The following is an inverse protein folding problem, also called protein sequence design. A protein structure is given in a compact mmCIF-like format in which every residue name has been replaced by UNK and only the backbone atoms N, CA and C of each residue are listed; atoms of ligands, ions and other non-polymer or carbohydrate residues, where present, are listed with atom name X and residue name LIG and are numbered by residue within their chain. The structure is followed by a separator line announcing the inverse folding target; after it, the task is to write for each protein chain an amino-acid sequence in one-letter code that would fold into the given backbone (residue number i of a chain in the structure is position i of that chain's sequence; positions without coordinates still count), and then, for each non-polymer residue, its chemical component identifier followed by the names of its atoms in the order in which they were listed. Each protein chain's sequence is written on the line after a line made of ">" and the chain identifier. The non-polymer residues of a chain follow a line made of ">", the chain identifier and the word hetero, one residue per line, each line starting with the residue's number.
data_IF_441052129554
#
_entry.id   IF_441052129554
#
_cell.length_a   1.000
_cell.length_b   1.000
_cell.length_c   1.000
_cell.angle_alpha   90.00
_cell.angle_beta   90.00
_cell.angle_gamma   90.00
#
_symmetry.space_group_name_H-M   'P 1'
#
loop_
_entity.id
_entity.type
_entity.pdbx_description
1 polymer ?
#
# COMPACT_ATOMS: atom_id res chain seq x y z
N UNK A 1 16.64 -4.77 7.13
CA UNK A 1 17.19 -5.15 8.12
C UNK A 1 16.76 -5.87 8.77
N UNK A 2 17.56 -7.17 9.18
CA UNK A 2 16.94 -8.50 9.31
C UNK A 2 16.05 -8.61 10.94
N UNK A 3 15.59 -8.69 11.29
CA UNK A 3 14.87 -9.23 12.79
C UNK A 3 16.56 -9.67 13.85
N UNK A 4 16.89 -8.47 14.76
CA UNK A 4 18.02 -8.55 15.23
C UNK A 4 19.39 -7.61 14.83
N UNK A 5 18.98 -6.75 13.58
CA UNK A 5 19.95 -5.57 13.53
C UNK A 5 20.14 -5.00 14.36
N UNK A 6 21.44 -4.00 14.12
CA UNK A 6 21.91 -2.97 15.35
C UNK A 6 21.16 -1.81 14.85
N UNK A 7 20.72 -1.72 13.45
CA UNK A 7 19.76 -0.51 13.48
C UNK A 7 18.72 -0.80 13.69
N UNK A 8 17.89 0.53 14.35
CA UNK A 8 16.81 0.13 15.27
C UNK A 8 15.68 0.98 13.84
N UNK A 9 14.28 -0.25 14.31
CA UNK A 9 13.10 0.14 13.13
C UNK A 9 12.93 1.60 13.40
N UNK A 10 12.64 2.67 12.00
CA UNK A 10 11.80 3.65 12.59
C UNK A 10 10.69 3.93 11.45
N UNK A 11 10.35 5.19 11.72
CA UNK A 11 9.27 5.39 10.86
C UNK A 11 9.75 5.42 8.97
N UNK A 12 7.88 4.72 8.76
CA UNK A 12 8.07 5.06 7.68
C UNK A 12 9.09 3.63 6.59
N UNK A 13 8.96 2.73 7.58
CA UNK A 13 10.03 1.54 6.72
C UNK A 13 8.62 0.34 7.04
N UNK A 14 8.90 -0.80 6.03
CA UNK A 14 8.52 -1.84 6.11
C UNK A 14 8.64 -2.88 6.94
N UNK A 15 7.52 -3.52 7.45
CA UNK A 15 7.58 -4.77 7.99
C UNK A 15 7.42 -6.19 6.86
N UNK A 16 8.39 -7.32 6.68
CA UNK A 16 8.26 -8.07 6.00
C UNK A 16 7.95 -9.48 6.50
N UNK A 17 7.17 -10.01 6.06
CA UNK A 17 6.40 -11.22 7.23
C UNK A 17 6.81 -13.07 5.85
N UNK A 18 7.40 -13.44 6.00
CA UNK A 18 7.26 -14.81 5.71
C UNK A 18 5.98 -15.34 5.41
N UNK A 19 6.49 -16.30 4.48
CA UNK A 19 4.81 -17.47 4.49
C UNK A 19 5.00 -18.19 5.68
N UNK A 20 3.73 -18.46 6.17
CA UNK A 20 3.63 -19.49 7.34
C UNK A 20 2.43 -19.55 7.54
N UNK A 21 2.05 -20.47 8.77
CA UNK A 21 0.91 -20.89 9.15
C UNK A 21 -0.07 -19.05 9.46
N UNK A 22 -1.03 -19.19 9.32
CA UNK A 22 -1.85 -17.70 9.57
C UNK A 22 -1.58 -16.90 8.30
N UNK A 23 -0.05 -17.11 8.06
CA UNK A 23 -0.07 -16.31 6.59
C UNK A 23 0.50 -16.87 4.95
N UNK A 24 -0.44 -17.56 4.87
CA UNK A 24 -0.13 -18.05 3.46
C UNK A 24 0.61 -17.19 2.47
N UNK A 25 0.29 -16.69 2.25
CA UNK A 25 1.52 -15.82 1.33
C UNK A 25 2.27 -14.61 1.71
N UNK A 26 2.31 -15.11 3.27
CA UNK A 26 3.41 -13.85 3.57
C UNK A 26 2.42 -12.36 3.83
N UNK A 27 3.20 -11.47 3.85
CA UNK A 27 3.00 -10.35 4.28
C UNK A 27 3.42 -9.09 4.50
N UNK A 28 2.78 -7.96 3.83
CA UNK A 28 4.25 -6.44 4.15
C UNK A 28 2.67 -5.60 4.89
N UNK A 29 3.53 -5.15 6.14
CA UNK A 29 3.48 -3.79 6.95
C UNK A 29 4.07 -2.70 6.87
N UNK A 30 3.23 -1.57 7.54
CA UNK A 30 4.20 -0.11 7.42
C UNK A 30 4.44 0.51 8.70
N UNK A 31 5.41 0.95 9.01
CA UNK A 31 5.96 0.86 10.78
C UNK A 31 5.30 2.79 10.33
N UNK A 32 3.99 2.87 11.02
CA UNK A 32 3.46 4.62 11.15
C UNK A 32 4.40 5.50 12.32
N UNK A 33 4.65 4.73 13.02
CA UNK A 33 5.53 5.45 14.28
C UNK A 33 6.56 4.41 14.31
N UNK A 34 7.45 4.80 15.22
CA UNK A 34 8.00 3.99 16.44
C UNK A 34 8.37 4.93 17.41
N UNK A 35 8.52 4.27 19.33
CA UNK A 35 8.82 5.26 20.30
C UNK A 35 9.70 4.16 20.69
N UNK A 36 9.79 4.88 22.29
CA UNK A 36 10.80 3.40 23.01
C UNK A 36 10.62 2.38 23.03
N UNK A 37 9.70 1.77 23.14
CA UNK A 37 9.16 0.43 23.64
C UNK A 37 8.00 -0.27 22.51
N UNK A 38 7.61 0.48 21.00
CA UNK A 38 6.71 -0.51 20.03
C UNK A 38 7.03 0.50 18.23
N UNK A 39 6.96 -0.42 17.78
CA UNK A 39 6.67 0.01 16.56
C UNK A 39 4.71 0.04 16.40
N UNK A 40 4.57 0.69 15.75
CA UNK A 40 3.28 1.33 15.48
C UNK A 40 3.16 0.77 14.16
N UNK A 41 2.34 0.19 13.57
CA UNK A 41 1.68 -0.65 12.53
C UNK A 41 0.43 -0.65 11.85
N UNK A 42 0.68 -0.27 10.58
CA UNK A 42 -0.34 -0.29 9.47
C UNK A 42 -0.66 -1.34 8.44
N UNK A 43 -1.69 -2.07 8.55
CA UNK A 43 -1.45 -3.27 7.58
C UNK A 43 -2.75 -3.49 6.73
N UNK A 44 -2.94 -4.16 5.68
CA UNK A 44 -4.13 -4.94 5.29
C UNK A 44 -4.42 -5.68 5.22
N UNK A 45 -5.86 -7.13 5.42
CA UNK A 45 -5.99 -8.03 5.59
C UNK A 45 -5.44 -8.99 7.27
N UNK A 46 -5.33 -8.06 8.09
CA UNK A 46 -4.27 -8.51 9.45
C UNK A 46 -5.70 -7.52 10.27
N UNK A 47 -6.32 -8.82 10.39
CA UNK A 47 -7.72 -8.20 11.71
C UNK A 47 -8.38 -7.45 11.15
N UNK A 48 -9.84 -8.04 11.19
CA UNK A 48 -10.79 -6.79 9.77
C UNK A 48 -11.49 -6.09 11.33
N UNK A 49 -10.68 -5.15 12.10
CA UNK A 49 -11.73 -4.09 13.04
C UNK A 49 -11.09 -2.66 12.37
N UNK A 50 -11.76 -1.52 12.73
CA UNK A 50 -11.75 0.03 12.57
C UNK A 50 -10.30 0.51 13.64
N UNK A 51 -9.69 0.76 13.59
CA UNK A 51 -8.21 2.14 13.88
C UNK A 51 -8.78 3.03 14.27
N UNK A 52 -8.98 2.81 16.00
CA UNK A 52 -9.13 4.43 16.97
C UNK A 52 -7.94 5.60 16.28
N UNK A 53 -6.85 5.26 15.48
CA UNK A 53 -5.43 6.00 15.66
C UNK A 53 -5.23 5.71 13.77
N UNK A 54 -3.76 6.39 13.95
CA UNK A 54 -2.80 5.98 12.73
C UNK A 54 -1.97 4.84 12.63
N UNK A 55 -2.67 4.16 13.06
CA UNK A 55 -1.90 2.82 13.35
C UNK A 55 -2.72 1.35 13.35
N UNK A 56 -3.20 0.29 12.93
CA UNK A 56 -4.12 -0.56 13.08
C UNK A 56 -3.62 -1.55 14.42
N UNK A 57 -2.44 -1.85 14.89
CA UNK A 57 -1.55 -2.32 16.36
C UNK A 57 -0.19 -1.88 16.43
N UNK A 58 0.42 -2.15 17.36
CA UNK A 58 1.33 -2.07 18.13
C UNK A 58 2.03 -3.54 18.36
N UNK A 59 3.05 -3.85 17.53
CA UNK A 59 4.37 -4.56 18.17
C UNK A 59 5.75 -3.91 19.49
N UNK A 60 5.99 -5.03 20.30
CA UNK A 60 6.74 -4.40 21.25
C UNK A 60 8.50 -4.92 20.54
N UNK A 61 9.02 -3.39 20.58
CA UNK A 61 10.69 -3.20 20.17
C UNK A 61 11.51 -3.73 21.14
N UNK A 62 12.00 -4.78 21.37
CA UNK A 62 13.24 -5.14 22.55
C UNK A 62 14.61 -4.69 21.63
N UNK A 63 15.19 -4.28 22.60
CA UNK A 63 16.45 -4.26 22.64
C UNK A 63 17.94 -4.76 23.43
N UNK A 64 18.49 -5.81 22.78
CA UNK A 64 19.37 -6.30 23.75
C UNK A 64 20.52 -6.38 23.32
N UNK A 65 21.70 -6.98 23.44
CA UNK A 65 23.37 -6.53 23.26
C UNK A 65 23.47 -7.80 21.81
N UNK A 66 22.08 -8.15 21.27
CA UNK A 66 22.79 -8.85 19.80
C UNK A 66 21.96 -7.73 19.06
N UNK A 67 21.14 -7.02 19.23
CA UNK A 67 20.13 -6.02 18.15
C UNK A 67 19.06 -5.80 19.12
N UNK A 68 18.09 -5.06 17.39
CA UNK A 68 16.87 -4.73 17.99
C UNK A 68 15.90 -5.56 17.17
N UNK A 69 14.75 -5.78 17.91
CA UNK A 69 13.84 -6.68 17.54
C UNK A 69 12.48 -5.86 17.53
N UNK A 70 11.38 -6.46 17.08
CA UNK A 70 10.10 -6.72 16.80
C UNK A 70 9.87 -8.32 17.41
N UNK A 71 8.65 -7.95 18.03
CA UNK A 71 8.36 -8.92 18.70
C UNK A 71 6.66 -8.80 18.56
N UNK A 72 6.50 -9.48 17.79
CA UNK A 72 5.24 -9.96 17.13
C UNK A 72 4.50 -11.64 16.91
N UNK A 73 3.27 -11.08 17.18
CA UNK A 73 2.57 -12.40 17.52
C UNK A 73 3.08 -13.39 15.71
N UNK A 74 3.49 -12.94 14.88
CA UNK A 74 4.18 -13.45 13.67
C UNK A 74 5.58 -13.66 13.91
N UNK A 75 6.49 -14.61 13.12
CA UNK A 75 7.33 -14.73 12.65
C UNK A 75 7.49 -13.77 11.24
N UNK A 76 8.75 -12.53 11.86
CA UNK A 76 9.14 -12.03 10.31
C UNK A 76 10.71 -12.05 10.08
N UNK A 77 10.78 -11.79 8.58
CA UNK A 77 11.80 -11.51 8.30
C UNK A 77 12.67 -10.37 8.63
N UNK A 78 11.99 -9.35 9.29
CA UNK A 78 12.75 -8.15 9.39
C UNK A 78 12.34 -6.23 9.13
N UNK A 79 12.55 -5.79 9.25
CA UNK A 79 11.74 -4.23 8.31
C UNK A 79 13.23 -4.22 7.13
N UNK A 80 12.56 -2.87 6.11
CA UNK A 80 13.55 -2.39 5.36
C UNK A 80 12.99 -0.92 5.26
N UNK A 81 14.06 -0.19 4.93
CA UNK A 81 13.72 0.82 5.46
C UNK A 81 13.74 2.02 3.72
N UNK A 82 12.75 2.98 3.72
CA UNK A 82 13.03 3.83 2.63
C UNK A 82 14.37 4.34 2.20
N UNK A 83 14.75 4.66 1.45
CA UNK A 83 15.96 5.19 0.79
C UNK A 83 15.46 6.81 0.38
N UNK A 84 16.26 7.85 1.31
CA UNK A 84 16.04 8.93 1.17
C UNK A 84 14.55 9.49 1.61
N UNK A 85 14.11 8.60 3.26
CA UNK A 85 13.00 9.04 3.87
C UNK A 85 13.10 10.82 3.93
N UNK A 86 13.75 11.21 3.84
CA UNK A 86 14.21 13.03 3.93
C UNK A 86 13.27 13.61 2.68
N UNK A 87 13.13 13.38 1.92
CA UNK A 87 12.13 13.44 0.38
C UNK A 87 11.21 12.96 0.79
N UNK A 88 10.80 11.79 1.57
CA UNK A 88 9.31 11.86 1.89
C UNK A 88 8.57 13.27 2.09
N UNK A 89 7.96 13.61 1.24
CA UNK A 89 6.39 14.34 1.39
C UNK A 89 5.27 13.94 1.42
N UNK A 90 4.47 14.51 1.91
CA UNK A 90 2.98 13.89 2.50
C UNK A 90 2.63 14.27 1.17
N UNK A 91 1.84 13.24 0.39
CA UNK A 91 1.37 13.16 -0.98
C UNK A 91 0.33 14.85 -0.65
N UNK A 92 0.22 15.47 -1.46
CA UNK A 92 -0.86 16.31 -1.74
C UNK A 92 -1.33 15.77 -2.44
N UNK A 93 -2.64 15.45 -1.34
CA UNK A 93 -4.13 14.62 -2.51
C UNK A 93 -4.91 15.51 -2.88
N UNK A 94 -5.24 15.51 -4.02
CA UNK A 94 -6.61 16.14 -4.99
C UNK A 94 -7.83 15.12 -5.02
N UNK A 95 -9.04 15.51 -4.42
CA UNK A 95 -9.78 14.01 -4.19
C UNK A 95 -10.64 14.79 -5.43
N UNK A 96 -11.35 13.97 -5.80
CA UNK A 96 -12.37 14.10 -7.17
C UNK A 96 -13.21 13.46 -6.80
N UNK A 97 -14.71 13.91 -6.43
CA UNK A 97 -16.26 12.94 -6.27
C UNK A 97 -16.63 12.15 -7.28
N UNK A 98 -16.85 11.04 -7.70
CA UNK A 98 -17.47 10.25 -8.52
C UNK A 98 -18.81 11.18 -8.78
N UNK A 99 -18.48 11.97 -10.57
CA UNK A 99 -19.36 12.90 -10.72
C UNK A 99 -18.58 14.34 -11.33
N UNK A 100 -16.95 14.36 -11.13
CA UNK A 100 -16.16 15.33 -11.02
C UNK A 100 -16.30 15.70 -12.64
N UNK A 101 -15.84 17.52 -13.19
CA UNK A 101 -15.63 17.47 -14.18
C UNK A 101 -13.69 17.08 -14.44
N UNK A 102 -13.24 16.65 -13.42
CA UNK A 102 -11.93 16.29 -14.14
C UNK A 102 -12.39 14.61 -14.21
N UNK A 103 -11.52 14.17 -15.54
CA UNK A 103 -11.42 12.26 -15.69
C UNK A 103 -11.11 12.08 -14.91
N UNK A 104 -10.70 10.31 -14.40
CA UNK A 104 -10.05 9.77 -13.80
C UNK A 104 -8.36 9.88 -14.70
N UNK A 105 -7.16 9.79 -13.87
CA UNK A 105 -6.06 9.65 -14.56
C UNK A 105 -5.50 8.47 -13.65
N UNK A 106 -4.49 7.92 -14.67
CA UNK A 106 -3.03 7.04 -14.08
C UNK A 106 -2.78 7.08 -13.26
N UNK A 107 -1.79 6.37 -12.34
CA UNK A 107 -1.86 6.13 -10.63
C UNK A 107 -2.53 6.82 -9.82
N UNK A 108 -4.42 7.41 -9.84
CA UNK A 108 -4.81 7.68 -9.12
C UNK A 108 -5.76 6.81 -7.84
N UNK A 109 -6.06 6.87 -6.74
CA UNK A 109 -6.52 5.46 -5.98
C UNK A 109 -8.38 6.31 -6.30
N UNK A 110 -8.40 4.78 -6.39
CA UNK A 110 -10.41 4.88 -6.41
C UNK A 110 -10.67 5.04 -4.81
N UNK A 111 -11.66 5.28 -4.33
CA UNK A 111 -11.87 5.48 -3.24
C UNK A 111 -13.54 4.88 -3.09
N UNK A 112 -14.04 3.41 -2.17
CA UNK A 112 -15.02 2.79 -2.10
C UNK A 112 -15.40 3.28 -0.81
N UNK A 113 -16.97 3.68 -0.30
CA UNK A 113 -17.43 3.88 0.55
C UNK A 113 -17.98 2.63 0.97
N UNK A 114 -17.98 2.82 2.77
CA UNK A 114 -18.57 1.67 3.33
C UNK A 114 -19.94 1.28 2.82
N UNK A 115 -20.55 -0.23 2.42
CA UNK A 115 -21.89 -0.47 2.32
C UNK A 115 -21.85 -1.95 2.11
N UNK A 116 -23.03 -2.38 1.42
CA UNK A 116 -23.98 -3.72 1.93
C UNK A 116 -22.93 -4.55 0.82
N UNK A 117 -22.09 -5.58 1.23
CA UNK A 117 -21.18 -5.99 0.45
C UNK A 117 -19.57 -5.57 0.38
N UNK A 118 -19.52 -4.12 1.13
CA UNK A 118 -18.06 -3.47 1.56
C UNK A 118 -18.20 -3.19 3.01
N UNK A 119 -18.16 -3.73 3.91
CA UNK A 119 -18.45 -3.24 5.46
C UNK A 119 -17.26 -2.42 5.89
N UNK A 120 -16.02 -2.31 5.05
CA UNK A 120 -14.96 -1.91 5.82
C UNK A 120 -14.62 -0.91 4.42
N UNK A 121 -15.47 -0.23 3.00
CA UNK A 121 -15.21 0.24 2.35
C UNK A 121 -13.73 -0.49 1.63
N UNK A 122 -13.26 0.10 0.54
CA UNK A 122 -12.04 -0.16 -0.30
C UNK A 122 -11.34 1.11 -0.63
N UNK A 123 -10.21 0.45 -1.10
CA UNK A 123 -9.11 1.38 -2.01
C UNK A 123 -8.42 0.64 -2.74
N UNK A 124 -8.10 1.01 -4.13
CA UNK A 124 -7.61 0.39 -5.21
C UNK A 124 -7.04 1.34 -6.00
N UNK A 125 -6.08 1.06 -6.68
CA UNK A 125 -5.02 1.89 -7.87
C UNK A 125 -5.62 1.88 -9.12
N UNK A 126 -5.74 2.76 -9.72
CA UNK A 126 -6.23 2.98 -11.65
C UNK A 126 -4.84 2.63 -11.45
N UNK A 127 -4.84 1.73 -13.17
CA UNK A 127 -3.32 1.63 -13.39
C UNK A 127 -3.26 1.93 -14.60
N UNK A 128 -3.96 2.34 -15.48
CA UNK A 128 -4.54 2.82 -16.73
C UNK A 128 -5.81 3.59 -16.77
N UNK A 129 -5.74 4.28 -18.07
CA UNK A 129 -7.09 5.14 -18.05
C UNK A 129 -7.42 4.70 -19.85
N UNK A 130 -8.09 4.09 -20.58
CA UNK A 130 -8.49 4.51 -21.84
C UNK A 130 -9.80 5.80 -22.09
N UNK A 131 -10.10 5.58 -23.21
CA UNK A 131 -11.40 6.69 -23.88
C UNK A 131 -12.29 5.69 -22.68
N UNK A 132 -12.33 4.91 -22.59
CA UNK A 132 -14.38 4.12 -22.12
C UNK A 132 -14.22 3.38 -20.51
N UNK A 133 -12.87 2.85 -19.89
CA UNK A 133 -12.52 2.06 -18.92
C UNK A 133 -11.10 3.17 -18.45
N UNK A 134 -11.56 2.78 -16.92
CA UNK A 134 -10.36 2.57 -15.78
C UNK A 134 -9.66 0.98 -15.66
N UNK A 135 -8.61 0.73 -15.04
CA UNK A 135 -7.94 -0.33 -14.98
C UNK A 135 -7.73 -0.42 -13.88
N UNK A 136 -7.82 -1.00 -12.97
CA UNK A 136 -8.08 -1.48 -11.67
C UNK A 136 -6.68 -2.36 -10.96
N UNK A 137 -5.97 -2.11 -10.02
CA UNK A 137 -5.15 -3.15 -9.36
C UNK A 137 -5.41 -2.95 -7.54
N UNK A 138 -5.69 -3.91 -7.23
CA UNK A 138 -6.74 -3.84 -6.09
C UNK A 138 -6.12 -5.45 -4.86
N UNK A 139 -5.97 -5.21 -4.35
CA UNK A 139 -6.16 -6.71 -3.35
C UNK A 139 -7.52 -6.40 -2.21
N UNK A 140 -7.80 -7.95 -2.40
CA UNK A 140 -8.93 -8.06 -1.16
C UNK A 140 -10.60 -7.48 -1.86
N UNK A 141 -10.19 -8.00 -3.07
CA UNK A 141 -11.60 -7.57 -3.72
C UNK A 141 -12.03 -8.82 -4.21
N UNK A 142 -11.78 -9.11 -5.89
CA UNK A 142 -11.74 -10.64 -5.92
C UNK A 142 -10.36 -11.57 -6.17
N UNK A 143 -10.18 -12.92 -6.16
CA UNK A 143 -9.10 -13.82 -5.89
C UNK A 143 -8.80 -14.66 -7.17
N UNK A 144 -8.15 -13.95 -8.26
CA UNK A 144 -8.05 -14.87 -9.32
C UNK A 144 -6.77 -14.36 -10.05
N UNK A 145 -5.79 -15.14 -11.14
CA UNK A 145 -4.66 -14.83 -11.67
C UNK A 145 -4.75 -13.78 -12.42
N UNK A 146 -4.39 -12.43 -12.26
CA UNK A 146 -4.19 -11.43 -13.84
C UNK A 146 -4.10 -12.05 -14.85
N UNK A 147 -4.57 -11.60 -16.10
CA UNK A 147 -4.12 -11.98 -17.19
C UNK A 147 -3.44 -10.94 -17.99
N UNK A 148 -3.16 -9.62 -17.01
CA UNK A 148 -2.69 -8.53 -17.64
C UNK A 148 -2.24 -7.47 -16.01
N UNK A 149 -1.72 -6.36 -16.49
CA UNK A 149 -1.44 -5.88 -15.26
C UNK A 149 -2.16 -5.02 -14.59
N UNK A 150 -3.74 -5.19 -14.00
CA UNK A 150 -4.90 -5.13 -13.82
C UNK A 150 -5.72 -6.36 -13.17
N UNK A 151 -6.30 -6.18 -11.97
CA UNK A 151 -7.51 -6.51 -11.35
C UNK A 151 -8.28 -6.66 -12.15
N UNK A 152 -8.93 -6.00 -12.43
CA UNK A 152 -10.45 -5.90 -13.12
C UNK A 152 -10.28 -4.40 -13.79
N UNK A 153 -11.33 -4.08 -14.50
CA UNK A 153 -11.59 -2.48 -15.11
C UNK A 153 -13.12 -2.47 -14.86
N UNK A 154 -13.22 -1.10 -14.91
CA UNK A 154 -14.88 -0.11 -14.48
C UNK A 154 -15.04 0.47 -15.38
N UNK A 155 -15.81 0.96 -16.03
CA UNK A 155 -16.58 1.82 -17.17
C UNK A 155 -16.36 3.39 -16.84
N UNK A 156 -16.09 4.20 -17.73
CA UNK A 156 -16.22 5.44 -17.72
C UNK A 156 -17.46 5.89 -17.93
N UNK A 157 -18.28 6.64 -17.73
CA UNK A 157 -19.69 7.35 -17.76
C UNK A 157 -19.25 8.53 -18.25
N UNK A 158 -19.47 9.62 -19.13
CA UNK A 158 -19.44 10.78 -19.10
C UNK A 158 -20.38 11.18 -19.82
N UNK A 159 -21.27 12.68 -18.75
CA UNK A 159 -22.37 12.94 -19.02
C UNK A 159 -22.06 15.00 -18.84
N UNK A 160 -23.36 15.36 -18.99
CA UNK A 160 -22.69 17.06 -18.75
C UNK A 160 -22.75 17.60 -17.48
N UNK A 161 -22.88 16.41 -16.43
CA UNK A 161 -22.42 16.98 -14.81
C UNK A 161 -20.95 16.30 -14.79
N UNK A 162 -20.77 15.47 -15.23
CA UNK A 162 -19.24 15.47 -14.87
C UNK A 162 -18.77 13.66 -15.80
N UNK A 163 -17.69 13.01 -15.21
CA UNK A 163 -16.93 11.55 -15.35
C UNK A 163 -17.49 10.79 -14.01
N UNK A 164 -18.34 10.01 -14.47
CA UNK A 164 -18.39 8.79 -13.79
C UNK A 164 -17.67 7.69 -13.86
N UNK A 165 -17.12 6.44 -12.74
CA UNK A 165 -16.21 5.50 -13.17
C UNK A 165 -17.91 4.99 -12.69
N UNK A 166 -18.27 4.03 -13.50
CA UNK A 166 -19.18 3.10 -13.41
C UNK A 166 -18.80 1.37 -13.07
N UNK A 167 -18.72 1.21 -11.72
CA UNK A 167 -18.05 -0.15 -10.63
C UNK A 167 -19.51 -0.68 -9.95
N UNK A 168 -19.26 -2.19 -9.89
CA UNK A 168 -20.37 -2.71 -9.04
C UNK A 168 -20.63 -2.09 -8.18
N UNK A 169 -19.44 -1.74 -7.14
CA UNK A 169 -20.18 -0.77 -5.88
C UNK A 169 -20.06 0.25 -5.98
N UNK A 170 -20.72 1.11 -4.93
CA UNK A 170 -20.65 2.71 -4.98
C UNK A 170 -19.29 3.26 -4.47
N UNK A 171 -19.10 4.29 -5.18
CA UNK A 171 -17.57 5.20 -5.28
C UNK A 171 -18.17 6.22 -4.29
N UNK A 172 -17.11 6.65 -3.82
CA UNK A 172 -16.93 8.17 -3.28
C UNK A 172 -16.45 9.09 -4.55
N UNK A 173 -15.17 8.32 -5.01
CA UNK A 173 -14.46 8.92 -6.13
C UNK A 173 -12.74 8.49 -6.18
N UNK A 174 -12.23 9.56 -6.92
CA UNK A 174 -11.11 9.31 -6.96
C UNK A 174 -9.80 10.23 -6.62
N UNK A 175 -8.87 9.89 -6.14
CA UNK A 175 -7.63 10.56 -5.42
C UNK A 175 -6.59 10.69 -6.38
N UNK A 176 -5.89 11.99 -6.84
CA UNK A 176 -5.18 12.07 -7.27
C UNK A 176 -3.67 12.49 -6.61
N UNK A 177 -2.35 11.71 -6.88
CA UNK A 177 -1.13 12.24 -6.62
C UNK A 177 -1.16 13.63 -6.98
N UNK A 178 -0.57 14.39 -6.59
CA UNK A 178 0.42 16.12 -7.24
C UNK A 178 1.30 15.98 -6.68
N UNK A 179 1.66 16.83 -7.91
CA UNK A 179 3.69 16.60 -7.94
C UNK A 179 3.91 14.79 -8.91
N UNK A 180 3.08 14.25 -9.44
CA UNK A 180 3.42 13.00 -9.37
C UNK A 180 4.49 12.67 -11.09
N UNK A 181 5.25 14.21 -11.49
CA UNK A 181 6.12 14.50 -12.28
C UNK A 181 7.35 13.26 -11.71
N UNK A 182 7.35 13.52 -10.53
CA UNK A 182 8.73 12.85 -10.26
C UNK A 182 8.54 10.89 -10.04
N UNK A 183 7.20 10.36 -10.16
CA UNK A 183 7.03 9.14 -10.83
C UNK A 183 7.46 8.65 -11.82
N UNK A 184 8.67 8.43 -11.92
CA UNK A 184 9.37 7.65 -13.39
C UNK A 184 9.04 6.45 -12.78
N UNK A 185 8.48 5.47 -14.06
CA UNK A 185 8.85 3.83 -13.89
C UNK A 185 10.66 3.25 -13.39
N UNK A 186 10.45 2.16 -12.75
CA UNK A 186 11.47 1.52 -11.95
C UNK A 186 12.10 1.22 -13.49
N UNK A 187 13.30 1.73 -13.88
CA UNK A 187 14.33 2.08 -15.05
C UNK A 187 15.44 0.32 -14.39
N UNK A 188 15.44 -0.42 -15.84
CA UNK A 188 16.39 -1.51 -15.48
C UNK A 188 18.26 -1.28 -14.78
N UNK A 189 18.27 0.54 -14.48
CA UNK A 189 18.88 0.75 -13.11
C UNK A 189 18.85 0.73 -12.22
N UNK A 190 17.41 0.85 -11.58
CA UNK A 190 16.96 1.19 -10.66
C UNK A 190 16.63 -0.49 -10.32
N UNK A 191 15.93 -1.27 -11.27
CA UNK A 191 15.82 -2.55 -10.70
C UNK A 191 16.89 -3.35 -10.42
N UNK A 192 18.27 -3.28 -11.30
CA UNK A 192 19.52 -3.63 -11.16
C UNK A 192 19.77 -3.61 -9.66
N UNK A 193 20.04 -2.10 -8.90
CA UNK A 193 19.91 -1.76 -8.05
C UNK A 193 19.26 -2.20 -6.64
N UNK A 194 18.15 -2.66 -7.08
CA UNK A 194 17.40 -2.94 -5.82
C UNK A 194 17.72 -4.59 -6.11
N UNK A 195 18.17 -5.25 -7.08
CA UNK A 195 18.23 -6.47 -6.84
C UNK A 195 19.20 -7.13 -6.91
N UNK A 196 20.81 -6.11 -7.25
CA UNK A 196 21.94 -6.46 -6.48
C UNK A 196 21.82 -6.56 -4.92
N UNK A 197 21.12 -5.32 -4.06
CA UNK A 197 21.19 -5.66 -2.61
C UNK A 197 20.25 -7.04 -1.97
N UNK A 198 19.64 -7.95 -2.60
CA UNK A 198 19.05 -9.29 -2.68
C UNK A 198 20.08 -10.24 -2.47
N UNK A 199 21.29 -9.84 -3.78
CA UNK A 199 22.06 -10.72 -3.85
C UNK A 199 23.39 -11.13 -3.09
N UNK A 200 23.49 -10.54 -2.53
CA UNK A 200 24.45 -10.16 -1.21
C UNK A 200 24.12 -10.65 0.13
N UNK A 201 23.12 -11.47 0.31
CA UNK A 201 22.83 -12.57 1.54
C UNK A 201 22.74 -14.21 0.91
N UNK A 202 23.47 -14.30 0.03
CA UNK A 202 23.85 -15.94 -0.27
C UNK A 202 25.37 -15.71 -0.46
N UNK A 203 26.11 -15.46 0.92
CA UNK A 203 27.41 -16.07 0.82
C UNK A 203 27.99 -16.32 2.86
#
# INVERSE_FOLDING_TARGET
>A
HPNGSKKKPQKDSFIIYPRGRGMPFGHIAVITNVDQDYVYIAEQNHEFHYWSADYARRASTIFTDDGYFIDDDYNLYGWMDIEGNDQLQPLNESTHPNGSKKKPQKDSFVICPRGRGMPFGHIAVITNVDQDYVYIAEQNHEFHYWSADCARRASIIFTDDGYFIDDDYNLYGWMEIEGNDQLQPLNESSISRILRKYQTFDE
#
